data_IF_021863541170
#
_entry.id   IF_021863541170
#
_cell.length_a   1.000
_cell.length_b   1.000
_cell.length_c   1.000
_cell.angle_alpha   90.00
_cell.angle_beta   90.00
_cell.angle_gamma   90.00
#
_symmetry.space_group_name_H-M   'P 1'
#
loop_
_entity.id
_entity.type
_entity.pdbx_description
1 polymer ?
#
# COMPACT_ATOMS: atom_id res chain seq x y z
N UNK A 1 31.75 -50.94 26.59
CA UNK A 1 33.44 -50.49 27.85
C UNK A 1 33.32 -48.93 26.45
N UNK A 2 34.11 -49.05 25.98
CA UNK A 2 34.86 -47.20 25.55
C UNK A 2 33.47 -46.82 24.44
N UNK A 3 32.95 -47.88 23.68
CA UNK A 3 31.83 -47.57 22.85
C UNK A 3 30.58 -46.61 23.30
N UNK A 4 29.99 -47.52 24.41
CA UNK A 4 29.20 -46.75 25.48
C UNK A 4 29.29 -45.52 25.95
N UNK A 5 30.79 -45.46 26.74
CA UNK A 5 31.00 -44.19 27.08
C UNK A 5 31.04 -43.25 25.87
N UNK A 6 31.59 -43.30 24.80
CA UNK A 6 31.36 -42.04 23.95
C UNK A 6 30.16 -42.18 23.42
N UNK A 7 28.99 -43.18 23.36
CA UNK A 7 27.76 -42.44 23.10
C UNK A 7 26.73 -41.83 24.61
N UNK A 8 27.25 -41.99 25.53
CA UNK A 8 26.62 -40.95 26.73
C UNK A 8 27.73 -39.83 26.23
N UNK A 9 28.33 -39.34 26.13
CA UNK A 9 29.02 -38.50 25.66
C UNK A 9 28.35 -37.55 24.86
N UNK A 10 27.91 -38.12 23.80
CA UNK A 10 27.17 -38.10 22.30
C UNK A 10 26.13 -37.18 23.10
N UNK A 11 25.08 -37.90 23.35
CA UNK A 11 23.83 -37.48 23.90
C UNK A 11 24.01 -35.91 24.71
N UNK A 12 25.00 -35.66 26.02
CA UNK A 12 25.26 -34.38 26.57
C UNK A 12 25.73 -33.18 25.50
N UNK A 13 25.82 -33.53 24.13
CA UNK A 13 26.61 -32.79 23.27
C UNK A 13 24.96 -32.57 22.07
N UNK A 14 24.16 -33.04 22.22
CA UNK A 14 23.06 -32.69 21.40
C UNK A 14 22.26 -31.97 21.62
N UNK A 15 21.91 -31.16 20.50
CA UNK A 15 21.01 -29.82 20.76
C UNK A 15 19.55 -30.78 20.55
N UNK A 16 18.62 -30.45 21.52
CA UNK A 16 17.26 -30.73 22.03
C UNK A 16 16.15 -30.40 21.20
N UNK A 17 16.60 -29.75 20.22
CA UNK A 17 15.82 -29.21 19.43
C UNK A 17 15.56 -29.81 17.92
N UNK A 18 16.85 -30.10 17.40
CA UNK A 18 17.14 -30.60 16.40
C UNK A 18 17.58 -32.16 16.13
N UNK A 19 17.75 -32.41 17.89
CA UNK A 19 18.29 -33.86 17.58
C UNK A 19 19.86 -34.12 16.77
N UNK A 20 20.62 -33.36 16.74
CA UNK A 20 21.72 -33.40 16.15
C UNK A 20 22.82 -32.57 17.07
N UNK A 21 24.06 -33.06 16.61
CA UNK A 21 24.95 -32.15 17.53
C UNK A 21 25.18 -30.53 17.31
N UNK A 22 25.13 -29.77 18.44
CA UNK A 22 25.33 -28.49 18.74
C UNK A 22 25.96 -28.12 17.32
N UNK A 23 25.76 -27.15 17.21
CA UNK A 23 26.07 -26.23 16.34
C UNK A 23 25.62 -24.74 16.20
N UNK A 24 27.28 -24.11 16.38
CA UNK A 24 27.00 -22.50 17.15
C UNK A 24 26.68 -22.15 18.44
N UNK A 25 27.07 -23.44 19.53
CA UNK A 25 26.17 -23.61 20.41
C UNK A 25 25.98 -22.41 21.33
N UNK A 26 24.78 -21.60 21.86
CA UNK A 26 24.19 -20.96 23.13
C UNK A 26 23.72 -21.32 24.15
N UNK A 27 24.20 -20.34 24.89
CA UNK A 27 23.59 -20.26 26.45
C UNK A 27 22.23 -19.49 26.54
N UNK A 28 21.43 -20.02 26.82
CA UNK A 28 20.03 -18.86 27.00
C UNK A 28 20.19 -18.42 28.58
N UNK A 29 19.14 -17.81 28.96
CA UNK A 29 19.01 -16.73 30.25
C UNK A 29 19.17 -18.01 31.74
N UNK A 30 18.31 -18.94 31.43
CA UNK A 30 18.32 -20.53 32.44
C UNK A 30 19.26 -21.42 32.15
N UNK A 31 20.38 -21.37 31.36
CA UNK A 31 21.86 -22.17 31.66
C UNK A 31 21.45 -23.05 30.63
N UNK A 32 20.57 -23.33 29.85
CA UNK A 32 20.50 -24.53 28.69
C UNK A 32 21.45 -24.31 27.28
N UNK A 33 21.80 -25.18 26.72
CA UNK A 33 22.47 -24.74 25.65
C UNK A 33 21.67 -25.65 24.31
N UNK A 34 21.51 -24.29 23.10
CA UNK A 34 20.75 -25.07 22.06
C UNK A 34 22.03 -24.52 20.58
N UNK A 35 21.41 -25.12 19.13
CA UNK A 35 22.12 -24.55 18.40
C UNK A 35 21.64 -22.86 17.90
N UNK A 36 22.27 -21.77 18.04
CA UNK A 36 22.27 -20.46 18.01
C UNK A 36 20.65 -20.77 16.53
N UNK A 37 20.68 -21.18 15.50
CA UNK A 37 19.94 -21.14 14.53
C UNK A 37 18.37 -21.79 14.97
N UNK A 38 18.11 -23.21 16.40
CA UNK A 38 17.21 -23.24 16.22
C UNK A 38 16.90 -22.47 17.64
N UNK A 39 17.75 -21.70 18.55
CA UNK A 39 16.98 -20.46 19.30
C UNK A 39 16.05 -19.17 18.15
N UNK A 40 17.30 -18.89 17.20
CA UNK A 40 16.30 -18.10 16.62
C UNK A 40 14.51 -18.47 15.86
N UNK A 41 14.64 -19.72 15.48
CA UNK A 41 13.37 -19.98 15.26
C UNK A 41 12.60 -19.62 16.16
N UNK A 42 12.57 -20.50 17.13
CA UNK A 42 11.96 -19.91 19.07
C UNK A 42 11.84 -18.70 18.72
N UNK A 43 12.51 -17.56 18.59
CA UNK A 43 12.52 -16.58 18.27
C UNK A 43 11.64 -15.64 17.38
N UNK A 44 11.03 -16.57 16.16
CA UNK A 44 10.47 -15.81 15.23
C UNK A 44 9.41 -15.64 15.79
N UNK A 45 8.56 -14.36 15.37
CA UNK A 45 7.51 -13.78 15.46
C UNK A 45 6.00 -14.79 15.25
N UNK A 46 5.92 -15.86 14.51
CA UNK A 46 5.28 -16.70 13.84
C UNK A 46 5.15 -17.56 14.62
N UNK A 47 6.02 -17.48 15.80
CA UNK A 47 6.39 -18.80 16.59
C UNK A 47 5.79 -18.62 18.43
N UNK A 48 5.49 -17.35 18.03
CA UNK A 48 5.01 -16.78 19.50
C UNK A 48 3.65 -16.45 19.42
N UNK A 49 2.99 -16.72 20.72
CA UNK A 49 2.02 -16.45 21.38
C UNK A 49 1.89 -14.53 21.45
N UNK A 50 0.63 -14.23 21.00
CA UNK A 50 0.40 -12.61 20.79
C UNK A 50 0.95 -12.10 22.26
N UNK A 51 2.06 -11.46 22.47
CA UNK A 51 1.88 -10.46 23.49
C UNK A 51 3.30 -11.02 24.25
N UNK A 52 3.57 -12.50 24.29
CA UNK A 52 4.64 -13.48 25.29
C UNK A 52 5.89 -13.31 24.30
N UNK A 53 7.03 -13.01 25.26
CA UNK A 53 8.45 -13.43 24.87
C UNK A 53 8.79 -15.00 24.61
N UNK A 54 10.10 -15.28 23.89
CA UNK A 54 10.48 -16.89 23.81
C UNK A 54 10.49 -17.18 25.08
N UNK A 55 10.55 -19.10 25.46
CA UNK A 55 10.60 -19.74 26.41
C UNK A 55 11.33 -20.87 26.02
N UNK A 56 12.63 -21.26 27.08
CA UNK A 56 13.35 -22.80 27.28
C UNK A 56 12.26 -23.78 26.60
N UNK A 57 12.40 -24.65 25.75
CA UNK A 57 11.94 -25.46 25.67
C UNK A 57 11.90 -27.06 26.32
N UNK A 58 12.99 -26.35 27.38
CA UNK A 58 13.09 -28.00 28.26
C UNK A 58 12.37 -27.21 29.93
N UNK A 59 12.68 -26.43 30.45
CA UNK A 59 12.48 -25.48 31.44
C UNK A 59 11.05 -24.95 31.83
N UNK A 60 11.13 -23.85 30.12
CA UNK A 60 9.91 -23.19 29.91
C UNK A 60 10.54 -21.94 30.12
N UNK A 61 11.41 -21.57 31.17
CA UNK A 61 11.79 -19.89 31.36
C UNK A 61 11.56 -19.21 30.31
N UNK A 62 11.42 -17.83 30.82
CA UNK A 62 11.68 -16.75 29.85
C UNK A 62 12.39 -16.41 29.41
N UNK A 63 13.09 -16.17 28.19
CA UNK A 63 14.49 -15.38 28.25
C UNK A 63 14.77 -14.62 27.16
N UNK A 64 15.73 -13.75 26.84
CA UNK A 64 15.73 -12.47 26.11
C UNK A 64 16.88 -12.83 24.87
N UNK A 65 16.18 -12.66 23.72
CA UNK A 65 17.04 -12.64 22.67
C UNK A 65 18.39 -12.15 22.91
N UNK A 66 18.85 -10.81 23.57
CA UNK A 66 19.71 -10.03 23.13
C UNK A 66 20.98 -10.51 24.43
N UNK A 67 20.70 -11.58 25.30
CA UNK A 67 21.46 -12.16 26.40
C UNK A 67 21.42 -13.05 26.03
N UNK A 68 21.63 -14.03 25.04
CA UNK A 68 21.97 -15.13 24.88
C UNK A 68 23.56 -15.11 24.53
N UNK A 69 24.08 -15.95 24.77
CA UNK A 69 25.58 -15.90 25.17
C UNK A 69 26.63 -16.95 24.31
N UNK A 70 27.61 -16.96 23.43
CA UNK A 70 27.90 -18.23 22.97
C UNK A 70 28.84 -19.00 24.29
N UNK A 71 28.29 -20.79 23.59
CA UNK A 71 29.05 -21.40 24.47
C UNK A 71 30.25 -21.88 23.72
N UNK A 72 31.47 -21.45 24.04
CA UNK A 72 32.38 -21.90 23.24
C UNK A 72 33.11 -23.26 23.98
N UNK A 73 33.02 -23.40 24.90
CA UNK A 73 33.55 -25.19 25.74
C UNK A 73 32.80 -26.10 25.05
N UNK A 74 31.16 -25.87 24.99
CA UNK A 74 30.45 -27.19 24.10
C UNK A 74 30.92 -27.05 22.94
N UNK A 75 30.84 -26.15 21.93
CA UNK A 75 31.47 -26.10 20.83
C UNK A 75 32.97 -27.38 20.61
N UNK A 76 33.83 -26.62 21.51
CA UNK A 76 34.97 -27.54 21.52
C UNK A 76 34.82 -29.18 22.58
N UNK A 77 34.21 -29.48 23.35
CA UNK A 77 33.55 -30.89 23.44
C UNK A 77 32.74 -31.05 22.56
N UNK A 78 31.78 -31.02 21.66
CA UNK A 78 31.46 -31.12 20.20
C UNK A 78 32.11 -31.99 19.37
N UNK A 79 33.25 -30.95 18.84
CA UNK A 79 34.88 -31.35 18.47
C UNK A 79 35.52 -32.27 18.53
N UNK A 80 35.81 -32.16 20.21
CA UNK A 80 37.12 -33.84 20.47
C UNK A 80 36.00 -34.88 20.52
N UNK A 81 34.66 -35.03 20.71
CA UNK A 81 33.74 -36.14 20.76
C UNK A 81 33.38 -36.47 19.14
N UNK A 82 33.77 -35.70 18.08
CA UNK A 82 33.67 -36.11 16.97
C UNK A 82 34.94 -36.48 16.16
N UNK A 83 36.33 -36.01 16.75
CA UNK A 83 37.80 -36.29 16.57
C UNK A 83 37.50 -37.86 16.91
N UNK A 84 37.52 -37.67 18.58
CA UNK A 84 37.54 -39.46 18.62
C UNK A 84 36.66 -40.43 18.20
N UNK A 85 35.50 -39.77 17.66
CA UNK A 85 34.73 -41.05 16.67
C UNK A 85 35.50 -41.37 15.65
N UNK A 86 36.20 -40.71 14.60
CA UNK A 86 36.51 -40.32 13.46
C UNK A 86 38.17 -41.42 13.79
N UNK A 87 38.57 -41.34 15.10
CA UNK A 87 39.76 -42.07 15.07
C UNK A 87 39.50 -43.29 15.69
N UNK A 88 38.23 -43.93 16.61
CA UNK A 88 37.81 -44.88 16.69
C UNK A 88 37.51 -45.64 15.38
N UNK A 89 36.82 -45.36 14.29
CA UNK A 89 36.33 -45.62 13.04
C UNK A 89 37.58 -45.59 12.04
N UNK A 90 38.45 -45.61 12.51
CA UNK A 90 39.76 -45.56 11.58
C UNK A 90 40.61 -46.66 12.14
N UNK A 91 40.81 -47.24 13.77
CA UNK A 91 41.21 -48.58 14.17
C UNK A 91 39.92 -49.78 14.10
N UNK A 92 38.83 -49.67 13.76
CA UNK A 92 37.99 -50.68 13.50
C UNK A 92 37.47 -51.55 12.47
N UNK A 93 39.23 -51.10 11.56
CA UNK A 93 39.04 -51.96 10.29
C UNK A 93 38.77 -53.58 10.36
N UNK A 94 37.80 -54.19 10.91
CA UNK A 94 37.45 -55.41 10.35
C UNK A 94 37.36 -55.94 9.14
N UNK A 95 38.80 -56.71 8.84
CA UNK A 95 38.42 -56.80 7.46
C UNK A 95 37.34 -57.89 6.87
N UNK A 96 35.83 -57.60 6.22
CA UNK A 96 34.96 -58.26 6.07
C UNK A 96 35.47 -59.67 5.44
N UNK A 97 34.68 -60.31 5.85
CA UNK A 97 34.91 -61.80 5.17
C UNK A 97 33.14 -62.28 4.50
N UNK A 98 33.95 -62.95 3.20
CA UNK A 98 32.60 -64.30 3.30
C UNK A 98 31.90 -64.70 4.09
N UNK A 99 30.48 -64.50 4.30
CA UNK A 99 29.94 -65.46 5.38
C UNK A 99 29.91 -67.08 5.30
N UNK A 100 29.86 -67.32 4.00
CA UNK A 100 29.63 -68.74 3.19
C UNK A 100 31.01 -69.30 3.12
N UNK A 101 31.79 -68.92 2.70
CA UNK A 101 33.26 -69.08 2.74
C UNK A 101 34.69 -68.87 3.74
N UNK A 102 34.03 -67.99 4.56
CA UNK A 102 35.39 -67.33 5.42
C UNK A 102 36.37 -66.78 4.50
N UNK A 103 36.41 -66.44 3.82
CA UNK A 103 37.86 -65.78 3.14
C UNK A 103 37.28 -64.31 2.57
N UNK A 104 38.23 -63.82 2.40
CA UNK A 104 38.51 -61.92 2.29
C UNK A 104 37.42 -61.56 1.38
N UNK A 105 37.07 -60.44 1.24
CA UNK A 105 35.97 -59.94 -0.06
C UNK A 105 37.44 -59.04 -0.75
N UNK A 106 37.25 -58.97 -1.65
CA UNK A 106 38.09 -58.87 -2.79
C UNK A 106 37.45 -57.70 -3.87
N UNK A 107 36.22 -58.26 -4.58
CA UNK A 107 35.67 -57.54 -5.47
C UNK A 107 34.51 -57.77 -5.02
N UNK A 108 33.67 -56.73 -6.17
CA UNK A 108 32.54 -56.18 -6.25
C UNK A 108 31.59 -57.05 -7.58
N UNK A 109 30.86 -57.43 -7.36
CA UNK A 109 29.80 -57.99 -8.91
C UNK A 109 29.05 -56.57 -9.05
N UNK A 110 29.33 -56.31 -10.20
CA UNK A 110 27.82 -54.81 -10.63
C UNK A 110 26.85 -55.27 -11.04
N UNK A 111 26.29 -56.35 -11.62
CA UNK A 111 25.45 -57.08 -12.14
C UNK A 111 24.69 -56.85 -10.56
N UNK A 112 25.00 -57.60 -9.68
CA UNK A 112 24.25 -57.88 -8.45
C UNK A 112 23.91 -56.71 -7.05
N UNK A 113 25.10 -55.63 -7.43
CA UNK A 113 25.60 -55.25 -6.70
C UNK A 113 26.19 -55.54 -4.65
N UNK A 114 26.77 -57.21 -4.91
CA UNK A 114 27.62 -57.69 -3.73
C UNK A 114 29.04 -57.49 -3.75
N UNK A 115 29.45 -57.74 -2.86
CA UNK A 115 30.77 -57.88 -2.42
C UNK A 115 31.26 -59.38 -2.30
N UNK A 116 32.38 -60.18 -3.35
CA UNK A 116 32.19 -61.36 -3.37
C UNK A 116 33.79 -61.62 -3.54
N UNK A 117 34.49 -63.09 -2.48
CA UNK A 117 35.80 -63.43 -2.58
C UNK A 117 36.04 -64.42 -3.34
N UNK A 118 37.48 -64.81 -3.32
CA UNK A 118 37.76 -65.10 -4.57
C UNK A 118 37.22 -66.79 -4.88
N UNK A 119 36.55 -67.11 -4.00
CA UNK A 119 35.89 -68.16 -4.57
C UNK A 119 34.14 -68.08 -5.09
N UNK A 120 33.54 -67.24 -4.43
CA UNK A 120 32.64 -66.62 -4.96
C UNK A 120 32.60 -66.44 -6.40
N UNK A 121 33.06 -65.29 -6.36
CA UNK A 121 34.14 -64.75 -7.87
C UNK A 121 33.58 -66.16 -9.17
N UNK A 122 34.37 -66.81 -9.08
CA UNK A 122 34.37 -68.23 -9.92
C UNK A 122 33.28 -69.11 -9.76
N UNK A 123 32.20 -69.16 -8.96
CA UNK A 123 30.52 -69.79 -8.49
C UNK A 123 30.16 -69.65 -10.20
N UNK A 124 29.23 -70.83 -10.55
CA UNK A 124 28.45 -70.34 -11.76
C UNK A 124 27.46 -69.36 -11.76
N UNK A 125 27.02 -68.53 -10.12
CA UNK A 125 26.10 -67.59 -10.02
C UNK A 125 26.84 -66.32 -10.36
N UNK A 126 28.13 -65.84 -10.22
CA UNK A 126 28.40 -64.60 -10.41
C UNK A 126 29.65 -64.80 -11.99
N UNK A 127 30.45 -65.90 -11.95
CA UNK A 127 31.22 -66.22 -13.64
C UNK A 127 31.39 -65.45 -14.83
N UNK A 128 29.79 -65.11 -14.72
CA UNK A 128 29.59 -64.51 -16.07
C UNK A 128 29.34 -62.97 -15.90
N UNK A 129 28.74 -62.55 -14.72
CA UNK A 129 28.68 -60.96 -13.83
C UNK A 129 30.15 -60.25 -14.02
N UNK A 130 29.54 -59.03 -14.62
CA UNK A 130 31.24 -57.73 -14.25
C UNK A 130 30.94 -57.88 -13.57
N UNK A 131 32.43 -58.07 -12.98
CA UNK A 131 33.32 -58.16 -11.52
C UNK A 131 34.53 -57.26 -11.38
N UNK A 132 34.08 -56.23 -10.70
CA UNK A 132 35.52 -55.40 -10.60
C UNK A 132 36.41 -55.19 -9.14
N UNK A 133 37.67 -55.15 -9.02
CA UNK A 133 38.01 -54.66 -7.37
C UNK A 133 37.36 -54.23 -6.72
N UNK A 134 36.93 -54.41 -5.59
CA UNK A 134 36.15 -53.21 -4.58
C UNK A 134 37.01 -51.77 -4.72
N UNK A 135 37.93 -51.54 -4.18
CA UNK A 135 38.71 -50.04 -4.74
C UNK A 135 38.47 -49.74 -5.93
N UNK A 136 38.36 -50.01 -6.89
CA UNK A 136 38.13 -49.77 -8.29
C UNK A 136 36.67 -49.23 -8.50
N UNK A 137 35.58 -49.98 -7.95
CA UNK A 137 34.30 -50.02 -7.73
C UNK A 137 33.92 -48.92 -6.75
N UNK A 138 34.59 -48.40 -5.94
CA UNK A 138 34.60 -47.55 -5.19
C UNK A 138 35.14 -46.00 -5.51
N UNK A 139 36.00 -46.10 -6.25
CA UNK A 139 36.53 -45.16 -6.99
C UNK A 139 35.33 -44.72 -8.01
N UNK A 140 34.96 -45.20 -8.59
CA UNK A 140 33.85 -45.19 -10.00
C UNK A 140 32.92 -44.61 -9.11
N UNK A 141 32.13 -45.33 -8.28
CA UNK A 141 30.99 -44.73 -7.64
C UNK A 141 31.50 -42.89 -7.08
N UNK A 142 32.34 -43.20 -6.40
CA UNK A 142 32.34 -41.83 -5.90
C UNK A 142 32.32 -40.80 -6.99
N UNK A 143 33.26 -41.09 -7.94
CA UNK A 143 33.62 -40.09 -9.15
C UNK A 143 31.87 -39.58 -9.67
N UNK A 144 31.08 -41.07 -9.75
CA UNK A 144 29.73 -40.61 -10.48
C UNK A 144 28.77 -39.88 -9.59
N UNK A 145 28.39 -40.11 -8.17
CA UNK A 145 28.17 -39.47 -7.55
C UNK A 145 28.75 -37.78 -6.98
N UNK A 146 30.28 -37.85 -7.43
CA UNK A 146 30.67 -36.22 -7.53
C UNK A 146 30.18 -35.48 -8.37
N UNK A 147 30.03 -36.21 -9.59
CA UNK A 147 29.54 -35.88 -10.86
C UNK A 147 27.93 -35.32 -10.81
N UNK A 148 27.04 -36.04 -10.16
CA UNK A 148 25.81 -35.97 -10.09
C UNK A 148 25.33 -34.92 -8.79
N UNK A 149 26.35 -35.01 -7.59
CA UNK A 149 26.35 -33.36 -6.70
C UNK A 149 26.84 -32.00 -7.57
N UNK A 150 27.94 -32.29 -8.06
CA UNK A 150 28.04 -30.63 -9.18
C UNK A 150 26.51 -30.62 -9.71
N UNK A 151 26.13 -31.32 -10.68
CA UNK A 151 24.95 -31.21 -11.66
C UNK A 151 24.07 -30.57 -10.56
N UNK A 152 23.43 -31.57 -9.64
CA UNK A 152 22.21 -31.03 -8.69
C UNK A 152 22.99 -29.13 -7.99
N UNK A 153 24.02 -28.93 -7.57
CA UNK A 153 24.85 -28.05 -6.80
C UNK A 153 24.23 -26.89 -8.28
N UNK A 154 24.41 -26.90 -9.09
CA UNK A 154 23.98 -25.98 -10.67
C UNK A 154 22.55 -25.77 -10.42
N UNK A 155 21.91 -27.16 -10.83
CA UNK A 155 20.39 -26.78 -10.37
C UNK A 155 19.60 -26.13 -9.47
N UNK A 156 20.41 -26.37 -8.33
CA UNK A 156 19.96 -25.40 -7.22
C UNK A 156 20.13 -24.24 -7.12
N UNK A 157 21.46 -24.36 -8.08
CA UNK A 157 21.73 -22.31 -8.02
C UNK A 157 21.01 -21.99 -8.75
N UNK A 158 20.29 -22.44 -10.03
CA UNK A 158 19.61 -21.82 -11.00
C UNK A 158 18.10 -21.66 -10.72
N UNK A 159 17.87 -22.73 -9.65
CA UNK A 159 16.70 -22.95 -9.01
C UNK A 159 16.07 -21.23 -8.07
N UNK A 160 17.22 -21.01 -7.01
CA UNK A 160 17.43 -20.28 -6.61
C UNK A 160 17.81 -18.77 -7.23
N UNK A 161 18.25 -18.32 -8.33
CA UNK A 161 18.07 -17.71 -9.05
C UNK A 161 16.67 -17.41 -9.66
N UNK A 162 16.07 -18.26 -10.54
CA UNK A 162 14.50 -17.93 -10.63
C UNK A 162 13.30 -17.38 -9.63
N UNK A 163 13.75 -17.79 -8.44
CA UNK A 163 12.85 -17.61 -7.07
C UNK A 163 13.42 -16.51 -6.77
N UNK A 164 14.44 -15.36 -7.54
CA UNK A 164 15.12 -14.31 -6.74
C UNK A 164 14.46 -13.14 -7.80
N UNK A 165 14.02 -13.71 -8.97
CA UNK A 165 13.77 -12.99 -10.12
C UNK A 165 12.51 -12.98 -10.12
N UNK A 166 11.90 -14.04 -9.73
CA UNK A 166 10.09 -13.87 -9.34
C UNK A 166 10.01 -13.34 -7.96
N UNK A 167 10.42 -13.30 -6.96
CA UNK A 167 10.37 -12.64 -5.50
C UNK A 167 10.35 -10.79 -5.93
N UNK A 168 11.62 -10.53 -6.92
CA UNK A 168 11.27 -9.19 -7.44
C UNK A 168 10.76 -8.79 -7.98
N UNK A 169 10.40 -9.50 -9.24
CA UNK A 169 9.16 -8.98 -10.19
C UNK A 169 7.40 -8.98 -9.14
N UNK A 170 7.12 -9.58 -8.34
CA UNK A 170 6.17 -9.63 -7.67
C UNK A 170 6.35 -8.30 -6.46
N UNK A 171 7.46 -8.10 -6.28
CA UNK A 171 8.03 -6.76 -5.14
C UNK A 171 7.47 -5.83 -5.73
N UNK A 172 7.95 -5.70 -7.16
CA UNK A 172 7.64 -4.74 -8.14
C UNK A 172 6.25 -4.17 -8.61
N UNK A 173 5.20 -5.52 -8.91
CA UNK A 173 4.13 -5.41 -9.12
C UNK A 173 3.46 -4.76 -8.14
N UNK A 174 3.38 -4.95 -6.35
CA UNK A 174 3.08 -4.58 -5.34
C UNK A 174 3.69 -3.56 -5.34
N UNK A 175 4.69 -3.17 -5.28
CA UNK A 175 5.25 -1.54 -5.47
C UNK A 175 4.42 -0.60 -5.88
N UNK A 176 4.37 -1.11 -7.56
CA UNK A 176 3.10 -0.60 -8.48
C UNK A 176 2.08 0.14 -8.22
N UNK A 177 1.35 -1.44 -7.56
CA UNK A 177 -0.11 -1.18 -6.78
C UNK A 177 -0.40 -0.34 -5.84
N UNK A 178 0.50 -0.35 -5.26
CA UNK A 178 0.89 1.02 -4.10
C UNK A 178 1.22 2.24 -4.37
N UNK A 179 1.73 2.28 -5.28
CA UNK A 179 1.65 3.91 -6.21
C UNK A 179 0.40 4.16 -6.64
N UNK A 180 -0.45 3.46 -7.65
CA UNK A 180 -1.76 3.06 -8.19
C UNK A 180 -2.96 3.82 -6.98
N UNK A 181 -2.63 2.98 -5.74
CA UNK A 181 -3.57 3.05 -4.48
C UNK A 181 -3.29 4.61 -4.05
N UNK A 182 -2.15 4.89 -4.10
CA UNK A 182 -1.97 6.53 -3.53
C UNK A 182 -2.31 7.16 -4.52
N UNK A 183 -2.08 6.97 -5.59
CA UNK A 183 -2.79 8.10 -6.67
C UNK A 183 -4.69 8.16 -6.65
N UNK A 184 -4.62 7.11 -6.68
CA UNK A 184 -6.51 6.91 -6.51
C UNK A 184 -6.65 7.73 -5.84
N UNK A 185 -6.47 7.51 -4.29
CA UNK A 185 -6.64 8.38 -2.92
C UNK A 185 -6.81 9.82 -3.08
N UNK A 186 -5.46 10.44 -3.84
CA UNK A 186 -4.95 11.11 -4.06
C UNK A 186 -5.84 12.16 -4.97
N UNK A 187 -6.43 11.41 -5.82
CA UNK A 187 -7.69 12.29 -7.15
C UNK A 187 -8.81 12.44 -6.54
N UNK A 188 -9.41 11.10 -5.64
CA UNK A 188 -10.40 11.27 -4.87
C UNK A 188 -10.52 12.35 -3.50
N UNK A 189 -9.30 12.94 -3.02
CA UNK A 189 -9.22 13.47 -2.21
C UNK A 189 -9.21 15.07 -2.78
N UNK A 190 -8.76 15.11 -3.81
CA UNK A 190 -8.55 16.62 -4.38
C UNK A 190 -10.33 16.74 -4.97
N UNK A 191 -10.99 15.69 -5.70
CA UNK A 191 -12.42 15.58 -6.04
C UNK A 191 -13.17 16.40 -4.93
N UNK A 192 -13.01 15.69 -3.41
CA UNK A 192 -13.80 16.19 -2.39
C UNK A 192 -13.46 17.41 -2.15
N UNK A 193 -11.93 18.38 -2.09
CA UNK A 193 -11.79 19.48 -1.56
C UNK A 193 -12.44 20.36 -2.88
N UNK A 194 -12.22 20.00 -3.92
CA UNK A 194 -12.94 21.02 -4.89
C UNK A 194 -14.61 20.98 -4.72
N UNK A 195 -15.60 19.93 -4.45
CA UNK A 195 -16.72 20.00 -4.17
C UNK A 195 -16.92 20.71 -2.99
N UNK A 196 -15.99 20.90 -1.70
CA UNK A 196 -16.78 21.36 -0.47
C UNK A 196 -16.26 23.14 -1.06
N UNK A 197 -15.23 23.36 -1.91
CA UNK A 197 -14.54 24.91 -2.33
C UNK A 197 -16.03 25.18 -3.51
N UNK A 198 -16.24 24.23 -3.69
CA UNK A 198 -17.95 24.63 -4.77
C UNK A 198 -18.41 24.92 -4.02
N UNK A 199 -19.22 24.42 -2.75
CA UNK A 199 -20.34 24.51 -2.06
C UNK A 199 -19.97 25.50 -0.93
N UNK A 200 -19.15 25.83 -0.57
CA UNK A 200 -18.75 27.38 0.20
C UNK A 200 -18.86 28.23 -0.62
N UNK A 201 -18.28 28.42 -1.85
CA UNK A 201 -18.63 29.41 -2.61
C UNK A 201 -20.02 29.66 -2.97
N UNK A 202 -20.81 28.63 -3.07
CA UNK A 202 -22.31 28.97 -3.52
C UNK A 202 -22.98 29.45 -2.25
N UNK A 203 -22.56 28.79 -1.10
CA UNK A 203 -23.27 29.55 0.45
C UNK A 203 -22.92 30.69 0.64
N UNK A 204 -21.61 31.18 0.42
CA UNK A 204 -21.36 32.82 0.80
C UNK A 204 -21.65 33.76 -0.04
N UNK A 205 -22.29 33.18 -1.92
CA UNK A 205 -23.55 33.76 -2.61
C UNK A 205 -24.35 34.04 -1.95
N UNK A 206 -25.48 32.54 -0.99
CA UNK A 206 -26.57 32.95 -0.77
C UNK A 206 -26.57 34.22 0.59
N UNK A 207 -25.20 34.11 1.36
CA UNK A 207 -25.12 35.08 2.38
C UNK A 207 -25.20 36.20 2.28
N UNK A 208 -24.25 36.97 1.14
CA UNK A 208 -24.55 37.81 0.40
C UNK A 208 -25.89 38.35 -0.26
N UNK A 209 -26.15 37.84 -0.65
CA UNK A 209 -27.91 37.88 -1.40
C UNK A 209 -28.89 38.10 -0.59
N UNK A 210 -28.67 37.39 0.68
CA UNK A 210 -29.47 37.32 2.43
C UNK A 210 -29.23 38.97 2.59
N UNK A 211 -27.62 39.01 2.93
CA UNK A 211 -27.44 40.40 3.72
C UNK A 211 -27.96 41.91 2.42
N UNK A 212 -28.02 41.71 1.36
CA UNK A 212 -28.06 42.67 0.11
C UNK A 212 -29.74 42.90 0.43
N UNK A 213 -30.73 41.65 0.55
CA UNK A 213 -32.37 41.69 0.93
C UNK A 213 -32.31 42.63 2.22
N UNK A 214 -31.81 42.41 2.96
CA UNK A 214 -31.80 42.85 4.67
C UNK A 214 -31.59 44.00 4.56
N UNK A 215 -30.35 44.74 3.77
CA UNK A 215 -29.57 45.76 3.95
C UNK A 215 -30.85 46.78 3.20
N UNK A 216 -31.74 46.20 1.32
CA UNK A 216 -32.71 46.85 0.83
C UNK A 216 -33.90 47.00 1.78
N UNK A 217 -34.18 46.47 2.66
CA UNK A 217 -35.27 46.29 4.00
C UNK A 217 -35.16 47.21 4.91
N UNK A 218 -33.98 47.60 4.98
CA UNK A 218 -33.46 48.30 6.03
C UNK A 218 -34.05 49.84 5.24
N UNK A 219 -32.98 50.30 4.48
CA UNK A 219 -33.54 51.28 3.63
C UNK A 219 -35.05 51.63 3.18
N UNK A 220 -35.53 50.28 2.70
CA UNK A 220 -37.39 50.86 2.34
C UNK A 220 -38.21 51.13 3.75
N UNK A 221 -37.69 50.69 4.95
CA UNK A 221 -38.35 50.70 5.75
C UNK A 221 -38.45 52.31 6.72
N UNK A 222 -36.78 52.49 6.63
CA UNK A 222 -36.29 53.90 6.91
C UNK A 222 -36.90 55.02 6.34
N UNK A 223 -37.12 54.60 4.66
CA UNK A 223 -37.85 55.84 3.90
C UNK A 223 -39.58 55.93 4.58
N UNK A 224 -39.48 54.80 4.33
CA UNK A 224 -40.80 54.63 4.65
C UNK A 224 -41.35 55.30 6.54
N UNK A 225 -40.60 55.37 6.98
CA UNK A 225 -40.86 56.20 8.61
C UNK A 225 -40.62 57.55 8.16
N UNK A 226 -39.56 58.38 7.11
CA UNK A 226 -39.16 59.77 7.15
C UNK A 226 -40.55 59.84 6.35
N UNK A 227 -41.46 58.61 5.37
CA UNK A 227 -42.61 59.35 4.68
C UNK A 227 -43.96 59.57 5.41
N UNK A 228 -43.37 58.73 6.25
CA UNK A 228 -44.79 58.38 7.49
C UNK A 228 -44.97 59.93 8.58
N UNK A 229 -43.91 60.06 8.97
CA UNK A 229 -43.25 61.20 10.19
C UNK A 229 -44.00 62.71 9.23
N UNK A 230 -43.50 62.56 7.92
CA UNK A 230 -44.14 63.95 6.90
C UNK A 230 -45.38 63.77 7.24
N UNK A 231 -45.95 62.56 6.81
CA UNK A 231 -47.52 62.46 6.35
C UNK A 231 -48.00 63.08 8.12
N UNK A 232 -47.37 62.48 9.26
CA UNK A 232 -48.50 62.58 10.19
C UNK A 232 -47.71 64.68 10.63
N UNK A 233 -46.43 64.94 10.52
CA UNK A 233 -46.51 66.09 10.45
C UNK A 233 -47.80 66.99 9.91
N UNK A 234 -48.09 66.51 8.67
CA UNK A 234 -49.09 67.66 7.73
C UNK A 234 -50.27 67.39 8.32
N UNK A 235 -50.58 65.87 8.32
CA UNK A 235 -51.91 65.72 9.54
C UNK A 235 -52.12 66.78 10.41
N UNK A 236 -51.29 66.90 11.43
CA UNK A 236 -51.45 67.14 12.62
C UNK A 236 -51.46 68.89 12.30
N UNK A 237 -50.34 69.31 11.48
CA UNK A 237 -50.98 70.83 11.12
C UNK A 237 -52.23 71.65 10.59
N UNK A 238 -52.69 70.07 9.68
CA UNK A 238 -54.04 70.84 9.33
C UNK A 238 -55.31 70.53 10.46
N UNK A 239 -54.98 69.28 11.21
CA UNK A 239 -56.08 69.31 12.45
C UNK A 239 -56.35 70.09 13.54
N UNK A 240 -54.75 71.01 13.63
CA UNK A 240 -54.33 71.83 14.83
C UNK A 240 -54.94 73.01 14.17
N UNK A 241 -55.34 73.63 12.41
CA UNK A 241 -55.56 74.74 12.12
C UNK A 241 -57.30 74.78 11.64
N UNK A 242 -57.47 73.49 11.99
CA UNK A 242 -58.86 73.15 11.30
C UNK A 242 -59.62 73.69 13.29
N UNK A 243 -59.27 73.61 14.33
CA UNK A 243 -59.59 73.95 15.92
C UNK A 243 -59.42 75.36 15.92
N UNK A 244 -59.00 76.41 14.91
CA UNK A 244 -58.75 77.56 15.07
C UNK A 244 -59.89 78.47 15.19
N UNK A 245 -59.93 79.43 16.14
CA UNK A 245 -61.32 80.54 15.10
C UNK A 245 -61.15 80.86 14.27
N UNK A 246 -62.60 81.50 14.32
CA UNK A 246 -62.97 81.73 12.77
C UNK A 246 -61.61 82.41 11.87
N UNK A 247 -61.71 84.01 13.20
CA UNK A 247 -60.76 84.71 12.19
C UNK A 247 -59.70 84.35 11.55
N UNK A 248 -59.00 84.24 12.73
CA UNK A 248 -57.43 82.58 12.66
C UNK A 248 -57.71 81.90 11.64
N UNK A 249 -58.39 80.94 11.25
CA UNK A 249 -58.48 79.72 10.15
C UNK A 249 -58.23 81.18 8.99
N UNK A 250 -59.26 81.96 8.91
CA UNK A 250 -59.32 82.92 7.77
C UNK A 250 -57.95 83.23 7.15
N UNK A 251 -57.15 83.35 8.59
CA UNK A 251 -55.59 83.67 7.89
C UNK A 251 -54.74 82.22 7.60
N UNK A 252 -54.47 82.67 6.62
CA UNK A 252 -53.37 81.47 5.91
C UNK A 252 -54.07 79.79 5.63
N UNK A 253 -55.18 79.63 5.99
CA UNK A 253 -55.84 78.17 5.35
C UNK A 253 -55.34 78.09 3.96
N UNK A 254 -55.40 79.15 3.11
CA UNK A 254 -55.07 78.43 1.53
C UNK A 254 -53.91 78.09 1.58
N UNK A 255 -52.76 78.84 2.21
CA UNK A 255 -51.58 78.24 2.23
C UNK A 255 -51.02 76.64 2.90
N UNK A 256 -51.81 76.29 3.68
CA UNK A 256 -51.60 75.20 3.70
C UNK A 256 -52.25 74.33 3.08
N UNK A 257 -53.68 74.21 2.54
CA UNK A 257 -54.44 73.43 1.62
C UNK A 257 -53.47 73.58 0.43
N UNK A 258 -53.18 74.77 0.16
CA UNK A 258 -52.44 74.44 -1.40
C UNK A 258 -51.21 73.93 -1.08
N UNK A 259 -50.46 73.96 0.12
CA UNK A 259 -48.97 73.10 0.26
C UNK A 259 -49.02 71.52 0.21
N UNK A 260 -50.50 71.20 0.82
CA UNK A 260 -50.96 69.99 1.03
C UNK A 260 -51.46 69.36 -0.66
N UNK A 261 -51.82 70.04 -1.46
CA UNK A 261 -52.37 69.67 -2.57
C UNK A 261 -51.29 69.37 -3.79
N UNK A 262 -50.26 69.92 -3.19
CA UNK A 262 -48.87 70.09 -4.42
C UNK A 262 -47.99 68.96 -3.92
N UNK A 263 -47.89 68.20 -2.48
CA UNK A 263 -47.19 67.75 -2.02
C UNK A 263 -47.09 66.24 -2.78
N UNK A 264 -46.40 65.52 -3.05
CA UNK A 264 -46.07 64.22 -4.01
C UNK A 264 -45.41 63.18 -3.25
N UNK A 265 -46.04 62.41 -2.73
CA UNK A 265 -45.27 61.19 -1.67
C UNK A 265 -44.92 60.06 -2.52
N UNK A 266 -44.00 59.80 -2.28
CA UNK A 266 -42.56 58.31 -2.62
C UNK A 266 -43.75 57.22 -2.66
N UNK A 267 -43.56 56.74 -3.86
CA UNK A 267 -44.08 55.36 -4.13
C UNK A 267 -43.19 54.14 -3.80
N UNK A 268 -43.32 53.76 -2.79
CA UNK A 268 -41.95 52.97 -2.33
C UNK A 268 -42.55 51.70 -2.93
N UNK A 269 -40.93 50.60 -3.18
CA UNK A 269 -41.38 49.42 -3.47
C UNK A 269 -40.53 48.31 -2.91
N UNK A 270 -41.56 47.27 -2.69
CA UNK A 270 -41.25 46.29 -1.40
C UNK A 270 -40.16 45.59 -1.66
N UNK A 271 -39.89 44.90 -2.70
CA UNK A 271 -38.38 43.97 -3.57
C UNK A 271 -37.91 44.79 -4.57
N UNK A 272 -37.03 45.07 -4.63
CA UNK A 272 -36.09 44.97 -6.21
C UNK A 272 -36.20 44.31 -6.85
N UNK A 273 -36.58 44.65 -8.24
CA UNK A 273 -36.59 43.77 -9.37
C UNK A 273 -35.37 43.10 -9.59
N UNK A 274 -34.17 43.38 -9.08
CA UNK A 274 -32.66 42.97 -9.11
C UNK A 274 -32.49 41.98 -8.54
N UNK A 275 -32.97 42.16 -7.16
CA UNK A 275 -32.72 40.76 -6.20
C UNK A 275 -33.43 39.90 -6.34
N UNK A 276 -34.83 39.86 -6.92
CA UNK A 276 -36.04 38.63 -7.17
C UNK A 276 -34.85 38.01 -8.54
N UNK A 277 -34.07 38.81 -9.55
CA UNK A 277 -33.15 37.95 -10.84
C UNK A 277 -32.65 37.52 -9.91
N UNK A 278 -31.39 38.20 -9.36
CA UNK A 278 -30.31 37.70 -8.22
C UNK A 278 -31.42 35.91 -7.61
N UNK A 279 -31.61 36.17 -7.05
CA UNK A 279 -32.35 34.89 -6.14
C UNK A 279 -33.20 33.87 -7.43
N UNK A 280 -33.55 33.86 -8.35
CA UNK A 280 -34.15 33.57 -9.96
C UNK A 280 -32.60 32.51 -10.12
N UNK A 281 -32.04 33.07 -10.79
CA UNK A 281 -30.54 32.82 -11.16
C UNK A 281 -29.64 31.85 -10.11
N UNK A 282 -29.58 31.94 -8.59
CA UNK A 282 -28.77 31.25 -7.89
C UNK A 282 -29.63 30.21 -7.94
N UNK A 283 -31.21 29.93 -7.77
CA UNK A 283 -31.82 28.62 -7.51
C UNK A 283 -31.49 27.77 -9.15
N UNK A 284 -31.80 28.59 -10.08
CA UNK A 284 -31.41 27.72 -11.56
C UNK A 284 -29.94 27.15 -11.49
N UNK A 285 -28.94 27.58 -11.13
CA UNK A 285 -27.77 26.82 -10.54
C UNK A 285 -27.30 26.21 -9.79
N UNK A 286 -28.42 25.99 -8.66
CA UNK A 286 -28.85 24.83 -8.09
C UNK A 286 -29.33 23.76 -8.41
N UNK A 287 -30.54 24.27 -9.40
CA UNK A 287 -30.95 22.54 -9.94
C UNK A 287 -30.24 22.37 -10.82
N UNK A 288 -29.17 23.41 -12.01
CA UNK A 288 -28.35 22.62 -12.65
C UNK A 288 -27.31 21.73 -11.80
N UNK A 289 -27.09 22.26 -10.83
CA UNK A 289 -25.89 20.85 -9.71
C UNK A 289 -26.44 19.38 -9.03
N UNK A 290 -28.21 20.04 -8.88
CA UNK A 290 -29.13 18.29 -8.73
C UNK A 290 -28.69 17.42 -10.36
N UNK A 291 -28.44 18.17 -10.81
CA UNK A 291 -29.51 17.65 -12.61
C UNK A 291 -27.92 16.90 -12.67
N UNK A 292 -26.72 17.63 -12.99
CA UNK A 292 -25.65 17.09 -13.08
C UNK A 292 -25.06 15.70 -12.37
N UNK A 293 -25.47 16.40 -11.10
CA UNK A 293 -25.53 15.08 -9.71
C UNK A 293 -25.75 13.89 -10.45
N UNK A 294 -27.27 13.81 -10.83
CA UNK A 294 -27.89 12.60 -10.89
C UNK A 294 -27.26 12.10 -12.08
N UNK A 295 -27.18 12.68 -13.10
CA UNK A 295 -26.14 12.25 -14.71
C UNK A 295 -25.18 11.17 -14.23
N UNK A 296 -24.42 12.00 -13.41
CA UNK A 296 -22.93 11.38 -12.98
C UNK A 296 -23.51 10.16 -11.91
N UNK A 297 -24.67 10.03 -11.23
CA UNK A 297 -24.65 8.84 -10.44
C UNK A 297 -25.55 7.75 -11.51
N UNK A 298 -26.38 8.40 -12.85
CA UNK A 298 -27.23 7.43 -13.39
C UNK A 298 -26.04 7.06 -15.21
N UNK A 299 -24.59 6.69 -14.77
CA UNK A 299 -23.70 6.66 -15.69
C UNK A 299 -24.28 5.55 -17.12
N UNK A 300 -23.78 5.75 -18.11
CA UNK A 300 -23.73 4.98 -19.11
C UNK A 300 -23.36 3.45 -19.00
N UNK A 301 -24.85 2.50 -18.80
CA UNK A 301 -24.53 0.97 -18.88
C UNK A 301 -24.21 0.51 -16.93
N UNK A 302 -24.86 -0.24 -16.66
CA UNK A 302 -24.85 -0.80 -15.57
C UNK A 302 -23.89 -2.05 -15.79
N UNK A 303 -22.72 -1.82 -15.02
CA UNK A 303 -21.80 -2.74 -14.28
C UNK A 303 -20.44 -1.47 -14.33
N UNK A 304 -20.17 -1.45 -12.90
CA UNK A 304 -19.42 -1.11 -12.11
C UNK A 304 -17.75 -1.69 -12.40
N UNK A 305 -17.81 -2.89 -13.39
CA UNK A 305 -16.35 -3.66 -13.11
C UNK A 305 -16.11 -3.43 -14.90
N UNK A 306 -16.65 -3.14 -15.37
CA UNK A 306 -15.62 -2.67 -16.59
C UNK A 306 -15.04 -1.61 -17.62
N UNK A 307 -15.00 -0.74 -16.70
CA UNK A 307 -14.19 0.99 -17.22
C UNK A 307 -13.57 1.64 -16.04
N UNK A 308 -12.23 0.57 -15.88
CA UNK A 308 -11.06 0.62 -15.18
C UNK A 308 -10.23 0.14 -16.10
N UNK A 309 -10.09 0.97 -17.14
CA UNK A 309 -8.86 1.24 -17.98
C UNK A 309 -8.18 2.31 -17.34
N UNK A 310 -6.94 1.86 -16.60
CA UNK A 310 -5.78 2.94 -16.14
C UNK A 310 -5.14 3.76 -17.13
N UNK A 311 -5.75 3.57 -18.31
CA UNK A 311 -5.36 4.92 -19.56
C UNK A 311 -5.99 6.43 -19.51
N UNK A 312 -7.13 5.80 -18.96
CA UNK A 312 -8.23 7.04 -18.76
C UNK A 312 -8.31 7.63 -17.69
N UNK A 313 -7.76 7.91 -16.45
CA UNK A 313 -6.96 8.10 -15.33
C UNK A 313 -5.89 9.35 -15.89
N UNK A 314 -5.49 9.79 -16.57
CA UNK A 314 -4.80 10.68 -17.12
C UNK A 314 -6.09 11.71 -17.52
N UNK A 315 -6.59 11.73 -16.10
CA UNK A 315 -6.92 13.49 -16.48
C UNK A 315 -5.45 14.07 -16.49
N UNK A 316 -5.30 14.23 -18.15
CA UNK A 316 -4.68 15.55 -18.45
C UNK A 316 -5.92 16.95 -17.99
N UNK A 317 -4.81 17.92 -17.98
CA UNK A 317 -5.63 19.41 -17.31
C UNK A 317 -6.52 19.77 -17.93
N UNK A 318 -7.34 19.06 -19.07
CA UNK A 318 -8.34 19.55 -19.76
C UNK A 318 -9.57 18.64 -19.73
N UNK A 319 -9.61 17.34 -18.93
CA UNK A 319 -11.24 16.74 -18.77
C UNK A 319 -11.79 16.85 -17.86
N UNK A 320 -11.90 18.37 -17.23
CA UNK A 320 -12.73 18.73 -16.13
C UNK A 320 -13.48 19.69 -16.85
N UNK A 321 -13.57 19.48 -18.53
CA UNK A 321 -14.54 20.54 -19.33
C UNK A 321 -15.88 20.75 -18.76
N UNK A 322 -16.65 19.66 -18.64
CA UNK A 322 -17.77 19.05 -17.99
C UNK A 322 -18.54 19.72 -16.84
N UNK A 323 -17.74 20.34 -16.24
CA UNK A 323 -17.73 21.08 -14.79
C UNK A 323 -17.36 22.77 -15.34
N UNK A 324 -17.01 23.22 -15.94
CA UNK A 324 -16.73 24.54 -16.42
C UNK A 324 -16.99 25.48 -17.82
N UNK A 325 -17.96 24.71 -18.84
CA UNK A 325 -18.83 25.45 -19.51
C UNK A 325 -19.81 25.17 -19.28
N UNK A 326 -20.61 26.61 -18.87
CA UNK A 326 -22.16 27.53 -19.23
C UNK A 326 -21.79 29.41 -18.58
N UNK A 327 -22.53 30.02 -19.27
CA UNK A 327 -22.01 31.38 -19.94
C UNK A 327 -21.63 32.17 -19.42
N UNK A 328 -20.38 32.86 -19.63
CA UNK A 328 -20.18 34.11 -19.26
C UNK A 328 -19.09 34.71 -20.47
N UNK A 329 -19.53 35.26 -21.33
CA UNK A 329 -18.76 35.77 -22.42
C UNK A 329 -18.74 37.65 -21.60
N UNK A 330 -17.70 38.46 -21.83
CA UNK A 330 -16.68 38.23 -22.56
C UNK A 330 -15.78 39.79 -21.75
N UNK A 331 -14.79 39.96 -22.36
CA UNK A 331 -13.92 41.47 -22.71
C UNK A 331 -12.86 40.55 -23.30
N UNK A 332 -12.71 41.71 -24.05
CA UNK A 332 -11.27 41.28 -25.49
C UNK A 332 -10.44 42.13 -25.44
N UNK A 333 -9.24 41.57 -25.74
CA UNK A 333 -8.56 42.47 -26.70
C UNK A 333 -7.34 42.86 -26.13
N UNK A 334 -5.95 42.54 -26.87
CA UNK A 334 -5.27 42.36 -28.43
C UNK A 334 -3.96 41.65 -28.29
N UNK A 335 -4.06 41.03 -29.63
CA UNK A 335 -2.85 41.46 -30.58
C UNK A 335 -1.22 41.14 -30.08
N UNK A 336 -0.29 40.43 -30.44
CA UNK A 336 -0.20 39.81 -31.87
C UNK A 336 1.17 38.65 -31.54
N UNK A 337 1.50 37.93 -32.62
CA UNK A 337 2.19 36.85 -33.17
C UNK A 337 3.82 37.17 -33.39
N UNK A 338 4.68 36.36 -33.32
CA UNK A 338 5.84 36.50 -33.95
C UNK A 338 6.64 34.67 -33.47
N UNK A 339 7.02 34.37 -34.79
CA UNK A 339 7.72 32.63 -34.62
C UNK A 339 8.63 32.68 -34.27
N UNK A 340 9.62 31.73 -33.65
CA UNK A 340 11.49 31.18 -34.10
C UNK A 340 11.25 29.64 -33.39
N UNK A 341 12.42 29.16 -33.93
CA UNK A 341 12.74 28.55 -35.20
C UNK A 341 13.53 26.91 -34.75
N UNK A 342 13.67 26.37 -35.81
CA UNK A 342 13.73 25.13 -35.59
C UNK A 342 14.98 24.08 -35.22
N UNK A 343 15.25 22.83 -34.49
CA UNK A 343 16.29 22.30 -34.71
C UNK A 343 15.99 20.97 -35.21
N UNK A 344 17.20 20.20 -35.31
CA UNK A 344 17.44 19.42 -36.96
C UNK A 344 17.23 17.91 -36.99
N UNK A 345 16.73 17.66 -37.83
CA UNK A 345 16.69 16.31 -38.09
C UNK A 345 18.13 15.61 -38.27
N UNK A 346 18.87 14.64 -37.78
CA UNK A 346 19.30 13.86 -38.08
C UNK A 346 19.04 12.39 -38.07
N UNK A 347 19.31 11.69 -38.83
CA UNK A 347 19.45 10.12 -39.69
C UNK A 347 19.60 9.20 -39.37
N UNK A 348 19.76 7.97 -38.94
CA UNK A 348 20.75 6.84 -39.24
C UNK A 348 20.15 5.33 -38.22
N UNK A 349 19.69 4.57 -38.50
CA UNK A 349 19.70 3.80 -39.26
C UNK A 349 20.68 2.61 -39.32
N UNK A 350 20.50 1.55 -38.65
CA UNK A 350 21.35 0.05 -39.20
C UNK A 350 20.70 -1.12 -38.07
N UNK A 351 19.77 -1.95 -38.58
CA UNK A 351 19.51 -2.97 -38.26
C UNK A 351 20.72 -4.43 -39.45
N UNK A 352 20.73 -5.60 -38.71
CA UNK A 352 21.90 -5.90 -39.84
C UNK A 352 20.85 -7.25 -40.16
N UNK A 353 20.95 -7.97 -40.70
CA UNK A 353 19.51 -8.94 -41.45
C UNK A 353 19.83 -10.36 -41.35
N UNK A 354 18.79 -10.91 -41.76
CA UNK A 354 18.92 -12.34 -41.81
C UNK A 354 20.19 -13.00 -42.40
N UNK A 355 20.67 -13.92 -41.94
CA UNK A 355 20.91 -15.35 -42.46
C UNK A 355 21.05 -16.44 -41.86
#
# INVERSE_FOLDING_TARGET
MASDLLKAMEEEVMCPICLSYLRDPIFIDCGHIFCRGCVNVICEPRSLPLGEGPSCPLCKTRFRQETVKPAWQAANIVKGIKDLRLNLEEQTGEEQRCVTHGEKLHFHCEDDGQLLCVVCRESREHRLHKVSVIKEAIQAYKNEIQIHVQTLQKERSQLRGFQAVGERKTQALMGRMEVERRKMVSEFEQIHQFLEGREHLLLGKLEELEQDIRKGREELVAAASAELAQLEALITELEEKSQQEEAELLQGVKGSVSRFQQKKFLKLNPVSQLMERKVNGLTVKINSLQKNFKEFQAGPGGDPSQNLKMSDLHLRSNSVSWFLEGPFHSFSGPSNPSPMPGLPHFFKNQGPPNR
#
